data_IF_448773104346
#
_entry.id   IF_448773104346
#
_cell.length_a   1.000
_cell.length_b   1.000
_cell.length_c   1.000
_cell.angle_alpha   90.00
_cell.angle_beta   90.00
_cell.angle_gamma   90.00
#
_symmetry.space_group_name_H-M   'P 1'
#
loop_
_entity.id
_entity.type
_entity.pdbx_description
1 polymer ?
#
# COMPACT_ATOMS: atom_id res chain seq x y z
N UNK A 1 14.43 -30.40 -61.61
CA UNK A 1 15.10 -30.02 -60.38
C UNK A 1 15.58 -29.04 -60.70
N UNK A 2 15.01 -28.47 -59.68
CA UNK A 2 14.89 -27.13 -58.63
C UNK A 2 15.05 -27.27 -57.39
N UNK A 3 16.75 -26.94 -56.60
CA UNK A 3 16.53 -26.83 -55.77
C UNK A 3 15.94 -25.80 -54.98
N UNK A 4 15.37 -26.17 -53.73
CA UNK A 4 15.16 -25.61 -52.79
C UNK A 4 16.65 -24.83 -51.67
N UNK A 5 16.46 -23.72 -51.72
CA UNK A 5 17.89 -22.51 -50.88
C UNK A 5 16.70 -22.53 -49.92
N UNK A 6 16.89 -23.37 -48.56
CA UNK A 6 16.49 -23.23 -47.02
C UNK A 6 17.37 -22.13 -46.38
N UNK A 7 16.70 -20.71 -46.66
CA UNK A 7 17.24 -19.55 -45.47
C UNK A 7 17.24 -19.67 -44.00
N UNK A 8 18.25 -20.57 -43.32
CA UNK A 8 17.78 -20.42 -42.30
C UNK A 8 18.55 -19.44 -41.49
N UNK A 9 17.40 -18.55 -40.93
CA UNK A 9 17.35 -17.31 -40.35
C UNK A 9 18.08 -17.60 -38.99
N UNK A 10 18.60 -17.32 -38.05
CA UNK A 10 18.97 -17.87 -37.02
C UNK A 10 18.50 -16.43 -35.85
N UNK A 11 17.72 -16.75 -35.66
CA UNK A 11 17.34 -15.86 -34.82
C UNK A 11 18.40 -15.59 -33.60
N UNK A 12 19.26 -14.64 -33.36
CA UNK A 12 20.00 -14.72 -32.01
C UNK A 12 18.96 -13.92 -30.93
N UNK A 13 18.42 -14.92 -30.12
CA UNK A 13 17.65 -14.54 -28.80
C UNK A 13 18.87 -13.74 -27.80
N UNK A 14 19.18 -12.60 -27.87
CA UNK A 14 19.61 -11.28 -27.11
C UNK A 14 19.25 -11.59 -25.49
N UNK A 15 19.45 -12.85 -24.24
CA UNK A 15 18.91 -12.78 -22.95
C UNK A 15 19.60 -11.67 -22.55
N UNK A 16 19.25 -10.82 -22.29
CA UNK A 16 19.35 -9.28 -21.51
C UNK A 16 19.28 -9.98 -19.93
N UNK A 17 20.28 -10.64 -19.71
CA UNK A 17 20.45 -10.81 -18.07
C UNK A 17 20.37 -9.19 -17.58
N UNK A 18 18.98 -9.04 -17.09
CA UNK A 18 18.54 -7.94 -15.85
C UNK A 18 18.87 -8.69 -14.85
N UNK A 19 20.08 -7.30 -14.38
CA UNK A 19 20.81 -7.83 -13.32
C UNK A 19 19.24 -7.77 -11.67
N UNK A 20 18.61 -8.48 -11.88
CA UNK A 20 17.79 -8.63 -10.72
C UNK A 20 18.70 -8.58 -9.31
N UNK A 21 19.26 -7.73 -9.08
CA UNK A 21 19.69 -7.50 -7.37
C UNK A 21 18.16 -8.24 -6.38
N UNK A 22 18.32 -9.44 -6.56
CA UNK A 22 17.23 -9.75 -5.40
C UNK A 22 18.08 -9.63 -4.44
N UNK A 23 17.68 -8.48 -3.31
CA UNK A 23 18.26 -8.38 -2.26
C UNK A 23 17.36 -9.40 -1.36
N UNK A 24 17.84 -10.17 -1.44
CA UNK A 24 17.29 -11.52 -0.24
C UNK A 24 17.92 -11.09 0.93
N UNK A 25 16.82 -10.42 1.48
CA UNK A 25 17.21 -10.14 3.08
C UNK A 25 16.52 -11.35 3.66
N UNK A 26 17.65 -12.11 3.72
CA UNK A 26 17.73 -13.20 4.44
C UNK A 26 17.39 -12.90 5.28
N UNK A 27 16.07 -12.84 5.89
CA UNK A 27 14.76 -12.92 7.41
C UNK A 27 15.38 -14.38 7.76
N UNK A 28 16.33 -14.40 9.09
CA UNK A 28 16.74 -15.63 9.75
C UNK A 28 15.89 -14.90 10.86
N UNK A 29 14.91 -16.20 11.79
CA UNK A 29 14.31 -16.19 12.91
C UNK A 29 12.87 -15.01 12.50
N UNK A 30 12.34 -14.55 14.23
CA UNK A 30 11.50 -13.65 14.54
C UNK A 30 11.77 -12.54 13.72
N UNK A 31 12.45 -11.71 13.56
CA UNK A 31 12.69 -10.43 13.33
C UNK A 31 12.47 -10.71 12.28
N UNK A 32 11.72 -11.31 10.98
CA UNK A 32 10.92 -11.37 9.57
C UNK A 32 9.65 -10.79 10.06
N UNK A 33 8.92 -11.48 11.22
CA UNK A 33 7.75 -11.41 11.47
C UNK A 33 7.16 -10.15 11.94
N UNK A 34 8.47 -9.11 12.37
CA UNK A 34 7.63 -7.60 12.70
C UNK A 34 8.59 -6.93 11.55
N UNK A 35 8.85 -7.18 10.41
CA UNK A 35 8.71 -6.71 8.90
C UNK A 35 7.58 -5.97 8.41
N UNK A 36 6.75 -5.75 9.02
CA UNK A 36 5.37 -5.12 8.50
C UNK A 36 5.77 -3.91 8.27
N UNK A 37 4.35 -3.65 7.18
CA UNK A 37 4.47 -2.45 6.36
C UNK A 37 4.05 -1.33 7.58
N UNK A 38 4.58 0.09 7.33
CA UNK A 38 4.16 1.12 8.87
C UNK A 38 2.81 1.10 8.04
N UNK A 39 1.58 1.68 8.77
CA UNK A 39 0.27 2.04 8.11
C UNK A 39 0.46 2.94 7.22
N UNK A 40 1.52 3.86 6.80
CA UNK A 40 1.79 4.87 5.92
C UNK A 40 2.38 4.21 4.36
N UNK A 41 3.16 3.37 4.59
CA UNK A 41 3.67 2.20 3.49
C UNK A 41 2.75 1.61 3.07
N UNK A 42 1.60 0.96 4.02
CA UNK A 42 0.46 0.49 3.54
C UNK A 42 -0.32 1.03 2.37
N UNK A 43 -0.54 2.27 2.78
CA UNK A 43 -1.46 3.54 2.11
C UNK A 43 -0.67 3.60 1.03
N UNK A 44 0.57 4.39 0.99
CA UNK A 44 1.13 4.28 -0.62
C UNK A 44 1.14 2.99 -0.95
N UNK A 45 1.46 2.03 -1.35
CA UNK A 45 1.52 0.95 -1.94
C UNK A 45 0.10 0.71 -2.05
N UNK A 46 -1.02 0.72 -1.63
CA UNK A 46 -2.29 0.75 -1.63
C UNK A 46 -2.61 1.42 -3.06
N UNK A 47 -2.52 2.98 -3.36
CA UNK A 47 -3.08 3.94 -3.95
C UNK A 47 -1.95 3.18 -5.36
N UNK A 48 -0.64 2.61 -4.94
CA UNK A 48 0.15 2.60 -6.57
C UNK A 48 -0.77 1.15 -6.97
N UNK A 49 -1.20 0.26 -6.47
CA UNK A 49 -2.49 -1.02 -6.89
C UNK A 49 -3.84 0.16 -7.49
N UNK A 50 -4.36 0.65 -6.93
CA UNK A 50 -5.40 1.44 -7.27
C UNK A 50 -4.94 2.10 -8.91
N UNK A 51 -4.13 2.89 -9.03
CA UNK A 51 -3.44 3.30 -9.94
C UNK A 51 -3.32 2.66 -11.04
N UNK A 52 -2.34 1.39 -10.96
CA UNK A 52 -2.72 0.52 -11.98
C UNK A 52 -3.84 -0.28 -12.39
N UNK A 53 -4.71 -0.36 -11.25
CA UNK A 53 -6.07 -0.45 -12.06
C UNK A 53 -6.48 0.39 -12.68
N UNK A 54 -6.25 1.73 -12.60
CA UNK A 54 -6.78 2.47 -13.61
C UNK A 54 -6.02 2.46 -14.88
N UNK A 55 -4.91 2.79 -14.78
CA UNK A 55 -4.25 2.47 -16.39
C UNK A 55 -4.26 1.13 -16.82
N UNK A 56 -4.65 0.22 -16.09
CA UNK A 56 -5.18 -0.72 -16.63
C UNK A 56 -6.69 -0.84 -17.58
N UNK A 57 -7.58 -0.38 -17.10
CA UNK A 57 -8.94 0.42 -18.04
C UNK A 57 -8.27 1.21 -18.89
N UNK A 58 -7.27 2.71 -18.78
CA UNK A 58 -7.21 2.96 -19.94
C UNK A 58 -6.56 2.27 -21.19
N UNK A 59 -5.62 1.30 -20.81
CA UNK A 59 -4.63 0.80 -21.73
C UNK A 59 -5.94 -0.57 -22.62
N UNK A 60 -6.42 -0.32 -21.81
CA UNK A 60 -7.80 -1.74 -22.10
C UNK A 60 -6.83 -3.08 -21.90
N UNK A 61 -6.28 -3.37 -20.83
CA UNK A 61 -5.35 -4.40 -20.53
C UNK A 61 -6.49 -5.80 -20.09
N UNK A 62 -7.54 -5.91 -20.78
CA UNK A 62 -8.91 -6.94 -20.43
C UNK A 62 -9.29 -6.37 -18.60
N UNK A 63 -10.40 -7.47 -18.60
CA UNK A 63 -11.11 -7.27 -17.41
C UNK A 63 -10.19 -7.90 -15.83
N UNK A 64 -9.98 -9.31 -16.99
CA UNK A 64 -9.30 -9.86 -15.32
C UNK A 64 -7.91 -9.09 -14.62
N UNK A 65 -7.00 -8.66 -15.69
CA UNK A 65 -5.46 -7.36 -15.26
C UNK A 65 -6.67 -6.33 -14.74
N UNK A 66 -7.52 -5.91 -14.60
CA UNK A 66 -7.67 -4.55 -14.14
C UNK A 66 -8.47 -5.26 -12.31
N UNK A 67 -9.20 -6.83 -12.54
CA UNK A 67 -9.75 -6.81 -11.30
C UNK A 67 -8.54 -7.64 -10.45
N UNK A 68 -7.70 -8.22 -11.08
CA UNK A 68 -6.56 -8.62 -10.34
C UNK A 68 -5.31 -7.52 -9.32
N UNK A 69 -5.54 -6.07 -9.90
CA UNK A 69 -5.09 -5.20 -9.50
C UNK A 69 -6.21 -4.46 -8.32
N UNK A 70 -7.32 -4.83 -8.46
CA UNK A 70 -8.24 -4.36 -7.13
C UNK A 70 -8.18 -4.86 -6.17
N UNK A 71 -8.00 -6.70 -6.31
CA UNK A 71 -7.68 -7.43 -5.63
C UNK A 71 -5.91 -7.36 -4.82
N UNK A 72 -5.20 -7.10 -5.49
CA UNK A 72 -4.26 -6.58 -4.83
C UNK A 72 -4.24 -5.38 -3.97
N UNK A 73 -5.10 -4.90 -4.39
CA UNK A 73 -4.96 -2.85 -3.71
C UNK A 73 -6.07 -3.38 -2.33
N UNK A 74 -7.19 -4.27 -2.47
CA UNK A 74 -7.86 -4.99 -1.41
C UNK A 74 -6.87 -5.45 -0.36
N UNK A 75 -6.17 -6.52 -0.89
CA UNK A 75 -5.06 -7.27 0.21
C UNK A 75 -4.11 -6.36 0.84
N UNK A 76 -3.02 -5.68 0.15
CA UNK A 76 -2.58 -4.53 0.65
C UNK A 76 -2.56 -3.41 1.73
N UNK A 77 -4.56 -3.38 1.44
CA UNK A 77 -4.99 -2.40 2.06
C UNK A 77 -5.10 -2.87 3.72
N UNK A 78 -5.07 -4.14 4.08
CA UNK A 78 -5.14 -4.36 5.08
C UNK A 78 -4.01 -4.55 6.23
N UNK A 79 -3.12 -4.35 5.33
CA UNK A 79 -1.72 -3.85 6.27
C UNK A 79 -1.79 -2.76 7.12
N UNK A 80 -2.78 -1.56 6.26
CA UNK A 80 -2.96 -0.44 6.84
C UNK A 80 -3.82 -0.61 8.52
N UNK A 81 -2.86 -0.26 9.62
CA UNK A 81 -3.34 -0.73 10.83
C UNK A 81 -2.86 1.03 11.64
N UNK A 82 -3.70 1.41 11.92
CA UNK A 82 -3.36 2.35 12.58
C UNK A 82 -4.08 2.65 14.33
N UNK A 83 -5.19 3.18 13.61
CA UNK A 83 -6.56 3.49 14.97
C UNK A 83 -7.54 2.99 14.37
N UNK A 84 -8.64 2.69 15.41
CA UNK A 84 -9.96 3.00 14.74
C UNK A 84 -11.05 3.56 13.94
N UNK A 85 -10.31 5.13 13.99
CA UNK A 85 -10.59 5.94 12.80
C UNK A 85 -9.63 5.91 11.49
N UNK A 86 -8.80 5.11 11.12
CA UNK A 86 -8.48 4.95 10.43
C UNK A 86 -8.85 3.71 9.23
N UNK A 87 -9.03 2.30 10.63
CA UNK A 87 -9.94 1.60 10.18
C UNK A 87 -11.62 1.77 9.36
N UNK A 88 -12.08 2.38 10.39
CA UNK A 88 -13.19 2.82 9.54
C UNK A 88 -13.03 3.45 7.97
N UNK A 89 -12.59 4.32 7.91
CA UNK A 89 -12.23 5.16 6.73
C UNK A 89 -11.16 4.17 5.46
N UNK A 90 -10.56 3.57 6.30
CA UNK A 90 -10.25 2.65 5.06
C UNK A 90 -10.91 1.43 4.50
N UNK A 91 -12.47 0.99 5.87
CA UNK A 91 -13.26 0.09 5.26
C UNK A 91 -14.51 0.68 4.22
N UNK A 92 -14.47 2.19 4.15
CA UNK A 92 -14.87 2.94 2.66
C UNK A 92 -14.70 2.83 1.77
N UNK A 93 -12.93 3.06 1.49
CA UNK A 93 -12.08 3.04 0.56
C UNK A 93 -11.96 1.88 0.33
N UNK A 94 -12.43 0.56 0.96
CA UNK A 94 -12.29 -0.76 0.57
C UNK A 94 -14.02 -0.96 0.03
N UNK A 95 -14.73 -0.44 0.33
CA UNK A 95 -16.38 -0.91 -0.36
C UNK A 95 -16.39 0.15 -1.71
N UNK A 96 -15.55 0.90 -2.08
CA UNK A 96 -15.46 1.83 -3.17
C UNK A 96 -14.39 0.53 -3.82
N UNK A 97 -13.33 0.16 -3.35
CA UNK A 97 -13.27 -0.69 -4.67
C UNK A 97 -13.37 -2.11 -5.07
N UNK A 98 -14.35 -2.51 -3.86
CA UNK A 98 -15.65 -3.58 -4.06
C UNK A 98 -16.39 -3.17 -5.08
N UNK A 99 -17.11 -2.16 -5.42
CA UNK A 99 -17.99 -1.48 -5.97
C UNK A 99 -17.59 -1.04 -7.48
N UNK A 100 -16.29 -0.86 -7.57
CA UNK A 100 -15.23 -0.97 -8.77
C UNK A 100 -14.92 -2.09 -9.30
N UNK A 101 -14.97 -2.93 -8.41
CA UNK A 101 -14.50 -4.96 -9.27
C UNK A 101 -16.09 -5.14 -9.69
N UNK A 102 -17.12 -5.08 -9.29
CA UNK A 102 -18.40 -4.92 -9.61
C UNK A 102 -18.47 -4.51 -11.28
N UNK A 103 -18.44 -3.02 -10.96
CA UNK A 103 -18.91 -2.18 -12.16
C UNK A 103 -18.08 -2.58 -13.37
N UNK A 104 -16.16 -2.91 -13.16
CA UNK A 104 -15.67 -4.05 -13.96
C UNK A 104 -16.14 -5.34 -14.78
N UNK A 105 -16.92 -6.00 -14.05
CA UNK A 105 -17.83 -7.31 -14.11
C UNK A 105 -18.84 -7.26 -15.05
N UNK A 106 -19.82 -5.89 -14.86
CA UNK A 106 -20.77 -5.82 -15.32
C UNK A 106 -19.74 -4.46 -17.17
N UNK A 107 -19.05 -4.91 -16.96
CA UNK A 107 -18.77 -4.10 -18.01
C UNK A 107 -18.89 -2.33 -17.98
N UNK A 108 -19.28 -1.55 -16.74
CA UNK A 108 -19.14 -0.31 -16.77
C UNK A 108 -17.97 0.38 -16.12
N UNK A 109 -16.87 0.44 -17.21
CA UNK A 109 -15.69 1.04 -17.12
C UNK A 109 -15.37 2.72 -16.52
N UNK A 110 -16.55 3.15 -16.83
CA UNK A 110 -17.07 4.59 -16.48
C UNK A 110 -17.14 4.63 -14.99
N UNK A 111 -17.85 3.73 -14.93
CA UNK A 111 -18.25 3.77 -13.14
C UNK A 111 -17.24 3.43 -12.45
N UNK A 112 -16.65 1.78 -12.99
CA UNK A 112 -15.42 1.58 -12.28
C UNK A 112 -14.48 2.31 -12.16
N UNK A 113 -14.19 3.44 -13.20
CA UNK A 113 -12.97 4.39 -12.76
C UNK A 113 -13.17 5.52 -11.69
N UNK A 114 -14.37 5.66 -11.89
CA UNK A 114 -15.07 6.88 -10.57
C UNK A 114 -14.99 6.55 -9.96
N UNK A 115 -15.17 5.24 -9.23
CA UNK A 115 -15.02 4.60 -7.95
C UNK A 115 -13.69 3.81 -7.67
N UNK A 116 -12.67 3.87 -8.24
CA UNK A 116 -11.05 4.18 -7.95
C UNK A 116 -10.52 4.89 -7.74
N UNK A 117 -10.95 6.19 -8.50
CA UNK A 117 -10.82 7.45 -8.19
C UNK A 117 -10.95 8.26 -6.41
N UNK A 118 -12.70 7.62 -6.50
CA UNK A 118 -13.04 7.65 -4.89
C UNK A 118 -12.30 6.98 -3.80
N UNK A 119 -11.93 5.71 -4.34
CA UNK A 119 -11.05 4.79 -3.03
C UNK A 119 -9.64 5.73 -3.38
N UNK A 120 -8.96 5.90 -4.47
CA UNK A 120 -7.68 6.81 -4.36
C UNK A 120 -7.78 8.00 -3.12
N UNK A 121 -8.95 8.90 -3.33
CA UNK A 121 -8.75 9.82 -2.43
C UNK A 121 -9.22 9.68 -1.17
N UNK A 122 -9.83 8.35 -1.04
CA UNK A 122 -10.05 8.19 0.55
C UNK A 122 -9.07 7.57 1.30
N UNK A 123 -8.19 6.58 0.47
CA UNK A 123 -7.05 6.50 1.04
C UNK A 123 -5.97 7.40 1.10
N UNK A 124 -5.86 8.27 0.12
CA UNK A 124 -5.16 9.48 0.48
C UNK A 124 -4.67 10.13 1.52
N UNK A 125 -6.73 10.66 1.89
CA UNK A 125 -7.31 11.40 3.18
C UNK A 125 -6.47 10.23 4.79
N UNK A 126 -6.30 8.97 4.44
CA UNK A 126 -6.03 8.16 5.63
C UNK A 126 -4.44 8.96 6.13
N UNK A 127 -3.55 9.33 5.49
CA UNK A 127 -2.49 9.65 5.63
C UNK A 127 -2.04 10.92 6.76
N UNK A 128 -2.80 11.89 6.35
CA UNK A 128 -3.39 13.29 7.15
C UNK A 128 -3.86 12.56 8.52
N UNK A 129 -4.70 11.59 8.48
CA UNK A 129 -4.96 11.10 9.66
C UNK A 129 -3.96 10.81 10.67
N UNK A 130 -2.96 9.43 10.22
CA UNK A 130 -1.96 8.73 10.68
C UNK A 130 -1.02 10.08 11.50
N UNK A 131 -0.79 11.19 10.69
CA UNK A 131 -0.35 12.00 10.51
C UNK A 131 -0.40 12.88 12.24
N UNK A 132 -1.92 13.24 12.30
CA UNK A 132 -2.32 14.06 13.50
C UNK A 132 -2.39 13.33 14.41
N UNK A 133 -2.39 11.92 14.60
CA UNK A 133 -2.45 10.77 15.55
C UNK A 133 -0.86 10.64 16.00
N UNK A 134 0.01 10.58 15.19
CA UNK A 134 1.65 10.87 15.71
C UNK A 134 2.04 11.91 16.38
N UNK A 135 1.38 12.90 15.68
CA UNK A 135 1.76 14.32 16.50
C UNK A 135 0.78 14.54 18.10
N UNK A 136 -0.21 13.99 18.38
CA UNK A 136 -0.91 13.71 19.43
C UNK A 136 -0.03 12.83 20.36
N UNK A 137 0.32 12.08 19.42
CA UNK A 137 1.12 11.04 20.68
C UNK A 137 2.39 11.24 21.42
N UNK A 138 3.09 11.89 20.70
CA UNK A 138 4.24 12.76 20.74
C UNK A 138 4.28 13.92 21.81
N UNK A 139 2.80 14.81 21.70
CA UNK A 139 2.61 15.97 22.64
C UNK A 139 2.12 15.33 24.08
N UNK A 140 1.41 14.53 23.70
CA UNK A 140 1.01 13.26 25.27
C UNK A 140 2.48 13.63 26.21
N UNK A 141 3.25 12.44 25.39
CA UNK A 141 4.42 11.77 25.67
C UNK A 141 5.59 12.74 26.43
N UNK A 142 5.57 14.16 25.30
CA UNK A 142 6.09 15.21 26.29
C UNK A 142 5.61 15.99 27.14
N UNK A 143 4.49 15.81 27.53
CA UNK A 143 3.57 16.39 28.79
C UNK A 143 3.91 15.24 29.71
N UNK A 144 3.65 14.03 29.78
CA UNK A 144 3.84 13.55 30.76
C UNK A 144 5.25 13.33 31.40
N UNK A 145 6.28 13.40 30.40
CA UNK A 145 8.07 14.13 30.62
C UNK A 145 7.91 15.46 31.81
N UNK A 146 7.20 16.22 31.31
CA UNK A 146 7.56 17.16 31.66
C UNK A 146 6.55 17.01 33.14
N UNK A 147 5.50 16.35 33.87
CA UNK A 147 4.85 16.39 34.95
C UNK A 147 5.64 15.43 35.61
N UNK A 148 6.61 14.49 34.80
CA UNK A 148 7.88 13.63 35.95
C UNK A 148 8.54 14.90 36.18
N UNK A 149 9.25 15.76 35.27
CA UNK A 149 10.01 16.47 35.80
C UNK A 149 10.45 17.63 36.62
N UNK A 150 8.39 17.73 36.50
CA UNK A 150 8.18 18.71 37.29
C UNK A 150 7.35 18.77 38.81
N UNK A 151 7.81 16.92 39.12
CA UNK A 151 7.46 17.01 40.41
C UNK A 151 8.63 16.96 41.35
N UNK A 152 8.41 17.43 42.63
CA UNK A 152 9.63 17.84 43.36
C UNK A 152 9.54 16.69 43.77
N UNK A 153 11.28 16.18 44.30
CA UNK A 153 11.49 15.04 44.73
C UNK A 153 11.28 14.79 46.23
N UNK A 154 10.22 13.90 46.42
CA UNK A 154 9.58 13.78 47.68
C UNK A 154 10.44 13.53 49.29
N UNK A 155 12.08 13.03 48.74
CA UNK A 155 13.21 13.01 49.53
C UNK A 155 13.85 14.33 49.80
N UNK A 156 13.54 15.15 49.43
CA UNK A 156 14.47 16.56 49.44
C UNK A 156 13.43 17.14 50.99
N UNK A 157 12.89 16.64 51.63
CA UNK A 157 12.24 16.97 52.92
C UNK A 157 12.56 16.33 54.03
N UNK A 158 13.48 15.29 53.89
CA UNK A 158 14.00 14.66 55.30
C UNK A 158 15.55 15.02 55.26
N UNK A 159 15.94 16.36 55.91
CA UNK A 159 16.86 16.70 56.53
C UNK A 159 17.23 17.64 57.59
N UNK A 160 16.41 16.98 58.93
CA UNK A 160 16.74 17.55 60.20
C UNK A 160 17.54 16.88 61.16
#
# INVERSE_FOLDING_TARGET
MKLLKSTIVATTLALSLGSFSASADICLGMACMYNRMTAAEGIDATIVQVNEAMKAITSKSGEEAIIDNIKEALATSKEINANDKVDRNRNRANDSLKKARSAVKEGDMTKATELLKEAEDRFAGLKSMIDLTQADRVSQQTNMLNRILDTPDPSAGVRK
#
